data_IF_577074172549
#
_entry.id   IF_577074172549
#
_cell.length_a   1.000
_cell.length_b   1.000
_cell.length_c   1.000
_cell.angle_alpha   90.00
_cell.angle_beta   90.00
_cell.angle_gamma   90.00
#
_symmetry.space_group_name_H-M   'P 1'
#
loop_
_entity.id
_entity.type
_entity.pdbx_description
1 polymer ?
#
# COMPACT_ATOMS: atom_id res chain seq x y z
N UNK A 1 -15.79 -14.25 -22.79
CA UNK A 1 -15.84 -14.84 -21.21
C UNK A 1 -14.73 -15.83 -21.52
N UNK A 2 -13.58 -15.41 -20.69
CA UNK A 2 -12.63 -16.73 -20.08
C UNK A 2 -12.44 -17.49 -19.25
N UNK A 3 -12.32 -19.04 -19.24
CA UNK A 3 -12.63 -20.05 -18.48
C UNK A 3 -11.24 -19.82 -17.55
N UNK A 4 -11.30 -19.18 -16.89
CA UNK A 4 -10.17 -18.72 -15.70
C UNK A 4 -10.98 -18.40 -14.70
N UNK A 5 -12.32 -18.17 -14.49
CA UNK A 5 -12.48 -17.63 -13.21
C UNK A 5 -13.14 -18.66 -12.04
N UNK A 6 -13.15 -20.48 -12.88
CA UNK A 6 -13.64 -21.32 -11.89
C UNK A 6 -12.15 -21.93 -11.49
N UNK A 7 -11.17 -22.21 -12.48
CA UNK A 7 -10.09 -22.65 -11.99
C UNK A 7 -9.35 -21.74 -10.95
N UNK A 8 -9.69 -20.67 -10.57
CA UNK A 8 -8.96 -19.90 -9.48
C UNK A 8 -10.01 -19.91 -7.86
N UNK A 9 -10.96 -20.50 -8.57
CA UNK A 9 -11.67 -20.36 -6.81
C UNK A 9 -11.83 -21.55 -6.00
N UNK A 10 -11.40 -22.73 -6.90
CA UNK A 10 -11.16 -24.29 -6.45
C UNK A 10 -9.70 -24.49 -6.21
N UNK A 11 -8.91 -23.57 -6.69
CA UNK A 11 -7.50 -23.69 -5.85
C UNK A 11 -7.20 -23.28 -4.51
N UNK A 12 -8.32 -22.26 -4.56
CA UNK A 12 -7.83 -21.41 -3.00
C UNK A 12 -8.65 -21.76 -1.77
N UNK A 13 -9.38 -23.24 -1.72
CA UNK A 13 -9.70 -23.31 -0.21
C UNK A 13 -8.94 -24.66 0.04
N UNK A 14 -8.20 -25.20 -1.02
CA UNK A 14 -6.81 -25.94 -0.17
C UNK A 14 -5.94 -25.59 0.26
N UNK A 15 -5.61 -23.84 -0.13
CA UNK A 15 -4.03 -23.13 0.42
C UNK A 15 -4.37 -22.50 1.44
N UNK A 16 -5.46 -22.22 2.48
CA UNK A 16 -5.52 -21.42 2.96
C UNK A 16 -5.00 -21.62 4.48
N UNK A 17 -4.99 -22.78 4.72
CA UNK A 17 -4.14 -23.36 6.45
C UNK A 17 -2.43 -22.97 6.39
N UNK A 18 -1.56 -22.90 5.92
CA UNK A 18 -0.22 -22.43 5.91
C UNK A 18 0.52 -21.04 6.09
N UNK A 19 0.27 -19.78 5.18
CA UNK A 19 1.18 -18.90 4.50
C UNK A 19 0.44 -18.34 4.06
N UNK A 20 -0.20 -17.27 4.89
CA UNK A 20 -1.64 -16.11 3.57
C UNK A 20 -0.62 -15.25 2.94
N UNK A 21 -0.94 -15.71 1.59
CA UNK A 21 -0.31 -14.90 0.08
C UNK A 21 -1.05 -13.94 -0.17
N UNK A 22 -0.32 -12.82 0.01
CA UNK A 22 -0.16 -11.99 -1.26
C UNK A 22 -1.11 -12.31 -2.45
N UNK A 23 -1.53 -11.17 -2.57
CA UNK A 23 -2.43 -11.02 -3.83
C UNK A 23 -1.66 -9.61 -5.14
N UNK A 24 -0.88 -10.26 -6.15
CA UNK A 24 -0.50 -9.40 -6.76
C UNK A 24 -1.75 -8.54 -7.88
N UNK A 25 -1.12 -7.28 -8.01
CA UNK A 25 -1.67 -6.41 -8.67
C UNK A 25 -1.99 -6.62 -9.85
N UNK A 26 -2.66 -5.07 -10.22
CA UNK A 26 -3.01 -4.59 -11.80
C UNK A 26 -4.66 -5.57 -12.63
N UNK A 27 -5.50 -4.88 -12.52
CA UNK A 27 -6.39 -4.58 -13.17
C UNK A 27 -7.31 -3.46 -13.03
N UNK A 28 -6.91 -2.17 -13.08
CA UNK A 28 -8.49 -1.66 -13.33
C UNK A 28 -8.73 -0.54 -14.75
N UNK A 29 -9.29 -0.56 -15.21
CA UNK A 29 -9.39 0.17 -16.65
C UNK A 29 -10.28 1.82 -16.36
N UNK A 30 -9.34 2.48 -16.86
CA UNK A 30 -9.92 3.89 -16.73
C UNK A 30 -11.44 4.36 -17.40
N UNK A 31 -12.58 4.66 -16.59
CA UNK A 31 -13.46 5.40 -17.53
C UNK A 31 -12.91 6.40 -17.86
N UNK A 32 -12.52 6.82 -19.44
CA UNK A 32 -12.50 8.51 -19.74
C UNK A 32 -13.83 9.24 -18.85
N UNK A 33 -13.51 9.62 -18.66
CA UNK A 33 -14.35 11.12 -17.78
C UNK A 33 -14.30 12.56 -19.15
N UNK A 34 -15.08 12.50 -19.44
CA UNK A 34 -15.48 13.44 -21.21
C UNK A 34 -14.72 15.04 -20.56
N UNK A 35 -15.15 15.69 -21.57
CA UNK A 35 -14.71 17.04 -21.02
C UNK A 35 -15.43 17.61 -20.53
N UNK A 36 -14.94 18.20 -19.10
CA UNK A 36 -15.99 18.85 -17.78
C UNK A 36 -16.50 20.15 -19.38
N UNK A 37 -17.64 20.58 -18.88
CA UNK A 37 -17.91 22.55 -19.80
C UNK A 37 -17.49 23.32 -18.95
N UNK A 38 -17.04 24.26 -19.66
CA UNK A 38 -16.38 25.51 -19.00
C UNK A 38 -17.28 26.26 -17.39
N UNK A 39 -18.79 25.69 -17.46
CA UNK A 39 -20.21 26.43 -16.83
C UNK A 39 -19.92 25.77 -15.56
N UNK A 40 -19.44 24.14 -14.95
CA UNK A 40 -19.13 23.79 -14.41
C UNK A 40 -17.76 24.17 -13.49
N UNK A 41 -17.06 24.39 -13.90
CA UNK A 41 -15.80 25.40 -13.49
C UNK A 41 -16.08 27.04 -12.62
N UNK A 42 -17.09 27.28 -13.47
CA UNK A 42 -17.51 28.72 -12.75
C UNK A 42 -18.54 28.37 -11.30
N UNK A 43 -19.36 27.43 -11.77
CA UNK A 43 -20.13 27.08 -10.09
C UNK A 43 -18.80 26.12 -8.95
N UNK A 44 -18.25 25.71 -9.69
CA UNK A 44 -16.54 25.40 -8.22
C UNK A 44 -16.41 26.63 -7.87
N UNK A 45 -15.98 27.40 -9.01
CA UNK A 45 -14.93 28.49 -8.56
C UNK A 45 -15.82 29.90 -7.53
N UNK A 46 -17.05 29.84 -7.90
CA UNK A 46 -17.99 30.82 -7.22
C UNK A 46 -18.31 30.11 -5.73
N UNK A 47 -18.65 28.44 -5.31
CA UNK A 47 -18.48 27.98 -4.09
C UNK A 47 -17.47 28.19 -3.13
N UNK A 48 -15.93 28.32 -3.96
CA UNK A 48 -15.04 28.35 -3.07
C UNK A 48 -14.99 30.05 -3.05
N UNK A 49 -15.37 30.61 -3.75
CA UNK A 49 -15.55 31.94 -3.07
C UNK A 49 -15.78 32.64 -2.18
N UNK A 50 -17.10 31.68 -1.99
CA UNK A 50 -18.24 32.10 -0.97
C UNK A 50 -17.97 31.40 0.64
N UNK A 51 -16.87 30.57 0.41
CA UNK A 51 -16.66 29.27 1.32
C UNK A 51 -15.74 30.46 2.18
N UNK A 52 -14.74 30.89 1.14
CA UNK A 52 -13.22 31.70 1.62
C UNK A 52 -14.36 33.25 2.23
N UNK A 53 -15.37 33.48 2.11
CA UNK A 53 -15.76 34.73 2.27
C UNK A 53 -16.53 34.49 3.51
N UNK A 54 -16.98 33.08 4.27
CA UNK A 54 -17.52 32.86 5.20
C UNK A 54 -16.60 32.81 6.11
N UNK A 55 -15.18 32.06 5.99
CA UNK A 55 -14.24 32.04 6.55
C UNK A 55 -14.06 32.98 7.35
N UNK A 56 -13.73 33.83 5.99
CA UNK A 56 -13.10 35.70 6.63
C UNK A 56 -13.88 36.18 7.64
N UNK A 57 -15.66 35.94 7.68
CA UNK A 57 -16.21 36.78 7.91
C UNK A 57 -16.54 35.58 9.42
N UNK A 58 -16.07 35.02 9.53
CA UNK A 58 -16.49 33.78 10.80
C UNK A 58 -14.88 34.17 11.90
N UNK A 59 -13.63 34.67 11.23
CA UNK A 59 -12.96 34.77 11.72
C UNK A 59 -12.54 36.32 12.71
N UNK A 60 -12.82 37.31 12.58
CA UNK A 60 -13.54 38.61 13.27
C UNK A 60 -14.59 38.47 14.27
N UNK A 61 -15.15 37.28 14.49
CA UNK A 61 -15.82 37.06 15.79
C UNK A 61 -15.26 36.56 17.29
N UNK A 62 -13.79 35.76 16.41
CA UNK A 62 -12.97 35.25 17.56
C UNK A 62 -12.02 36.12 18.32
N UNK A 63 -11.73 37.34 18.15
CA UNK A 63 -11.26 38.33 19.01
C UNK A 63 -12.00 39.10 19.67
N UNK A 64 -12.44 38.68 21.06
CA UNK A 64 -12.59 39.02 22.19
C UNK A 64 -13.02 37.72 23.62
N UNK A 65 -11.67 37.02 23.74
CA UNK A 65 -10.97 36.24 25.61
C UNK A 65 -9.75 36.39 24.83
N UNK A 66 -8.85 36.99 26.15
CA UNK A 66 -7.19 36.54 26.19
C UNK A 66 -7.73 36.22 27.62
N UNK A 67 -6.82 35.00 27.71
CA UNK A 67 -7.33 33.86 28.73
C UNK A 67 -5.95 34.86 29.98
N UNK A 68 -6.47 34.64 31.29
CA UNK A 68 -6.07 35.22 32.32
C UNK A 68 -5.18 34.10 32.58
N UNK A 69 -4.02 34.49 33.35
CA UNK A 69 -2.60 33.63 33.46
C UNK A 69 -3.07 32.51 34.59
N UNK A 70 -3.45 31.60 34.29
CA UNK A 70 -3.64 30.66 35.47
C UNK A 70 -2.29 29.36 35.59
N UNK A 71 -1.23 30.09 36.42
CA UNK A 71 -0.33 29.10 36.42
C UNK A 71 -1.18 27.15 36.83
N UNK A 72 -0.18 26.26 36.35
CA UNK A 72 -0.78 25.03 36.24
C UNK A 72 -0.42 24.77 37.77
N UNK A 73 -1.54 24.71 38.50
CA UNK A 73 -1.43 23.57 39.51
C UNK A 73 -1.14 22.03 39.43
N UNK A 74 -0.61 20.79 40.01
CA UNK A 74 -0.11 19.90 39.91
C UNK A 74 -1.72 19.62 39.91
N UNK A 75 -1.77 18.69 39.07
CA UNK A 75 -2.87 17.26 38.56
C UNK A 75 -2.60 16.25 39.62
N UNK A 76 -3.33 16.41 40.81
CA UNK A 76 -3.28 14.93 41.44
C UNK A 76 -4.01 13.58 40.60
N UNK A 77 -3.42 12.91 39.95
CA UNK A 77 -3.59 11.97 39.31
C UNK A 77 -5.29 10.77 39.89
N UNK A 78 -5.87 11.45 38.49
CA UNK A 78 -7.33 10.79 38.47
C UNK A 78 -7.40 8.96 38.32
N UNK A 79 -8.63 8.38 39.21
CA UNK A 79 -8.53 7.25 39.41
C UNK A 79 -8.11 6.02 37.96
N UNK A 80 -7.44 5.09 37.84
CA UNK A 80 -7.61 4.42 36.29
C UNK A 80 -8.30 3.80 36.13
N UNK A 81 -9.07 4.47 34.93
CA UNK A 81 -10.23 4.47 34.34
C UNK A 81 -9.93 3.20 33.54
N UNK A 82 -10.61 1.99 33.33
CA UNK A 82 -10.36 0.97 32.62
C UNK A 82 -9.76 1.04 31.06
N UNK A 83 -7.95 0.58 32.02
CA UNK A 83 -7.36 0.39 30.26
C UNK A 83 -7.89 0.26 28.84
N UNK A 84 -8.33 1.04 28.12
CA UNK A 84 -8.89 0.99 26.83
C UNK A 84 -7.47 0.56 26.16
N UNK A 85 -7.89 -0.87 25.75
CA UNK A 85 -6.70 -1.47 25.01
C UNK A 85 -6.46 -0.59 23.57
N UNK A 86 -5.52 0.18 23.98
CA UNK A 86 -5.20 1.16 22.54
C UNK A 86 -4.17 -0.14 21.44
N UNK A 87 -4.96 0.35 20.29
CA UNK A 87 -4.59 -0.49 19.01
C UNK A 87 -3.41 -0.40 18.67
N UNK A 88 -2.60 -1.43 19.02
CA UNK A 88 -1.04 -2.18 18.75
C UNK A 88 -1.00 -1.94 17.30
N UNK A 89 0.45 -2.11 16.59
CA UNK A 89 0.85 -2.19 15.67
C UNK A 89 -0.27 -3.08 14.36
N UNK A 90 -0.26 -4.48 15.13
CA UNK A 90 -0.84 -5.32 14.48
C UNK A 90 -2.36 -5.23 14.59
N UNK A 91 -2.90 -4.50 15.16
CA UNK A 91 -4.54 -4.26 15.55
C UNK A 91 -4.54 -3.18 13.87
N UNK A 92 -3.89 -2.04 14.07
CA UNK A 92 -3.95 -1.18 12.51
C UNK A 92 -3.24 -2.23 11.28
N UNK A 93 -2.91 -2.78 10.96
CA UNK A 93 -2.31 -3.83 10.44
C UNK A 93 -3.24 -4.31 9.80
N UNK A 94 -4.50 -5.15 10.90
CA UNK A 94 -5.41 -6.31 10.33
C UNK A 94 -6.38 -5.16 10.02
N UNK A 95 -7.14 -4.13 10.62
CA UNK A 95 -7.29 -2.73 9.91
C UNK A 95 -7.38 -2.75 8.31
N UNK A 96 -5.86 -2.49 8.37
CA UNK A 96 -5.18 -2.15 7.17
C UNK A 96 -5.39 -3.34 5.72
N UNK A 97 -5.49 -4.64 5.94
CA UNK A 97 -6.14 -5.37 5.58
C UNK A 97 -7.14 -5.60 5.23
N UNK A 98 -8.48 -5.73 6.23
CA UNK A 98 -9.66 -5.80 5.95
C UNK A 98 -9.63 -4.35 5.18
N UNK A 99 -9.92 -3.56 4.93
CA UNK A 99 -9.89 -2.01 4.17
C UNK A 99 -9.23 -2.62 2.46
N UNK A 100 -7.80 -2.88 2.69
CA UNK A 100 -7.67 -3.62 1.53
C UNK A 100 -8.27 -4.82 0.57
N UNK A 101 -8.75 -6.00 1.51
CA UNK A 101 -9.37 -6.76 1.03
C UNK A 101 -11.00 -6.07 0.00
N UNK A 102 -11.18 -5.43 1.16
CA UNK A 102 -12.37 -4.49 0.80
C UNK A 102 -12.40 -3.66 -0.28
N UNK A 103 -11.34 -3.58 -1.33
CA UNK A 103 -10.70 -2.14 -2.25
C UNK A 103 -10.81 -0.66 -1.46
N UNK A 104 -10.72 -0.84 -0.20
CA UNK A 104 -10.94 0.56 0.26
C UNK A 104 -9.15 0.95 0.60
N UNK A 105 -8.77 1.37 -0.72
CA UNK A 105 -7.11 1.42 -0.65
C UNK A 105 -6.67 2.67 0.46
N UNK A 106 -7.37 3.85 0.09
CA UNK A 106 -7.52 5.16 1.34
C UNK A 106 -7.05 4.67 2.44
N UNK A 107 -8.35 3.82 2.96
CA UNK A 107 -8.19 3.73 4.41
C UNK A 107 -7.60 2.52 4.71
N UNK A 108 -7.11 1.33 3.41
CA UNK A 108 -5.94 0.57 4.28
C UNK A 108 -4.92 1.85 4.06
N UNK A 109 -4.57 2.22 3.03
CA UNK A 109 -2.82 3.35 3.46
C UNK A 109 -2.79 3.63 4.79
N UNK A 110 -4.11 4.19 5.09
CA UNK A 110 -3.98 5.12 6.45
C UNK A 110 -3.36 4.06 7.86
N UNK A 111 -4.24 3.15 7.65
CA UNK A 111 -4.12 2.19 8.63
C UNK A 111 -2.61 1.37 8.56
N UNK A 112 -1.82 0.85 7.03
CA UNK A 112 -0.87 0.28 7.34
C UNK A 112 0.23 1.67 8.08
N UNK A 113 -0.33 3.17 8.01
CA UNK A 113 0.60 4.09 7.97
C UNK A 113 0.68 4.25 9.50
N UNK A 114 -0.59 4.09 10.17
CA UNK A 114 -0.66 3.85 11.75
C UNK A 114 0.41 2.54 12.35
N UNK A 115 -0.12 1.73 11.87
CA UNK A 115 0.67 0.68 12.04
C UNK A 115 2.26 0.82 12.48
N UNK A 116 2.74 1.01 11.11
CA UNK A 116 4.14 1.62 11.23
C UNK A 116 4.48 2.58 12.12
N UNK A 117 3.70 4.04 12.48
CA UNK A 117 3.98 5.23 13.68
C UNK A 117 4.05 4.25 14.41
N UNK A 118 2.94 3.12 15.23
CA UNK A 118 2.77 2.59 16.20
C UNK A 118 4.71 1.38 16.46
N UNK A 119 4.55 0.94 15.40
CA UNK A 119 5.88 -0.21 15.32
C UNK A 119 7.06 0.48 13.85
N UNK A 120 7.55 1.17 13.70
CA UNK A 120 8.54 1.46 12.32
C UNK A 120 8.89 -0.16 11.60
N UNK A 121 9.20 -0.84 12.45
CA UNK A 121 9.91 -2.01 11.99
C UNK A 121 8.85 -3.38 11.57
N UNK A 122 7.52 -2.77 11.28
CA UNK A 122 6.39 -4.17 11.26
C UNK A 122 6.63 -4.19 9.56
N UNK A 123 7.46 -4.84 9.11
CA UNK A 123 7.80 -5.12 7.62
C UNK A 123 6.66 -5.82 7.11
N UNK A 124 5.69 -6.22 7.72
CA UNK A 124 3.90 -6.85 6.97
C UNK A 124 3.23 -5.25 6.16
N UNK A 125 3.74 -4.45 7.18
CA UNK A 125 2.80 -2.77 6.67
C UNK A 125 3.58 -2.57 5.48
N UNK A 126 4.72 -2.29 6.07
CA UNK A 126 5.89 -1.84 5.16
C UNK A 126 6.12 -2.52 3.48
N UNK A 127 5.96 -3.29 3.70
CA UNK A 127 5.25 -4.84 2.26
C UNK A 127 4.46 -4.04 1.80
N UNK A 128 3.20 -3.86 2.64
CA UNK A 128 1.52 -3.97 1.94
C UNK A 128 1.27 -2.33 1.41
N UNK A 129 2.19 -1.83 2.46
CA UNK A 129 2.05 -0.16 1.81
C UNK A 129 2.85 -0.16 0.28
N UNK A 130 4.12 -0.73 0.12
CA UNK A 130 4.81 -1.05 -1.19
C UNK A 130 4.06 -1.09 -2.23
N UNK A 131 3.04 -1.94 -1.84
CA UNK A 131 1.73 -2.37 -2.96
C UNK A 131 1.23 -1.54 -2.99
N UNK A 132 0.49 -0.84 -2.39
CA UNK A 132 -0.53 0.25 -2.79
C UNK A 132 0.36 1.30 -3.42
N UNK A 133 1.58 1.94 -2.99
CA UNK A 133 2.44 2.90 -3.62
C UNK A 133 2.73 2.30 -5.14
N UNK A 134 2.68 1.11 -5.67
CA UNK A 134 2.52 0.44 -7.07
C UNK A 134 1.55 0.58 -7.63
N UNK A 135 0.41 0.46 -6.82
CA UNK A 135 -0.77 0.98 -7.40
C UNK A 135 -1.32 2.60 -7.68
N UNK A 136 -0.69 3.52 -6.79
CA UNK A 136 -0.57 4.87 -6.96
C UNK A 136 0.19 5.57 -8.01
N UNK A 137 0.94 4.55 -8.34
CA UNK A 137 2.19 4.70 -9.29
C UNK A 137 3.66 5.63 -8.74
N UNK A 138 3.44 5.64 -7.09
CA UNK A 138 4.45 6.16 -6.56
C UNK A 138 5.62 5.11 -6.26
N UNK A 139 6.24 5.03 -7.43
CA UNK A 139 7.78 3.92 -7.57
C UNK A 139 7.98 4.08 -6.70
N UNK A 140 8.86 5.61 -6.36
CA UNK A 140 9.61 6.40 -5.56
C UNK A 140 9.39 5.55 -4.21
N UNK A 141 7.95 5.84 -3.99
CA UNK A 141 7.53 5.50 -2.52
C UNK A 141 7.48 4.31 -2.32
N UNK A 142 7.03 3.09 -3.19
CA UNK A 142 6.97 1.93 -3.18
C UNK A 142 8.75 1.20 -2.90
N UNK A 143 9.51 1.37 -3.61
CA UNK A 143 11.06 0.99 -3.59
C UNK A 143 11.30 1.26 -2.27
N UNK A 144 11.09 2.18 -1.45
CA UNK A 144 11.33 2.80 -0.42
C UNK A 144 11.36 2.15 0.49
N UNK A 145 9.45 1.62 0.47
CA UNK A 145 9.30 0.47 1.58
C UNK A 145 9.58 -0.35 1.50
N UNK A 146 9.77 -0.96 -0.06
CA UNK A 146 10.20 -2.55 -0.03
C UNK A 146 11.64 -2.57 0.34
N UNK A 147 12.11 -1.90 -0.03
CA UNK A 147 13.93 -1.95 0.25
C UNK A 147 13.93 -1.91 1.99
N UNK A 148 13.67 -0.71 2.92
CA UNK A 148 13.35 -0.61 4.17
C UNK A 148 12.79 -2.14 4.77
N UNK A 149 11.48 -2.82 4.27
CA UNK A 149 11.54 -4.17 4.40
C UNK A 149 12.65 -5.12 4.59
N UNK A 150 13.22 -5.10 3.01
CA UNK A 150 14.38 -5.90 2.77
C UNK A 150 15.68 -5.83 3.71
N UNK A 151 15.47 -4.41 4.37
CA UNK A 151 16.59 -4.05 5.45
C UNK A 151 16.07 -4.76 7.06
N UNK A 152 15.18 -4.86 7.23
CA UNK A 152 14.06 -5.21 8.61
C UNK A 152 14.42 -6.85 8.35
N UNK A 153 14.14 -7.18 7.17
CA UNK A 153 13.53 -9.03 7.32
C UNK A 153 14.27 -9.58 5.94
N UNK A 154 15.78 -9.80 5.92
CA UNK A 154 16.13 -10.16 4.67
C UNK A 154 15.83 -11.20 4.09
N UNK A 155 15.28 -12.16 5.04
CA UNK A 155 14.77 -13.43 4.56
C UNK A 155 12.90 -12.84 4.31
N UNK A 156 12.68 -12.12 4.03
CA UNK A 156 11.19 -11.84 4.07
C UNK A 156 11.02 -11.97 1.96
N UNK A 157 10.79 -13.05 1.55
CA UNK A 157 10.54 -12.92 0.44
C UNK A 157 9.42 -12.19 -0.49
N UNK A 158 8.23 -11.53 0.10
CA UNK A 158 7.65 -10.54 -0.60
C UNK A 158 8.22 -9.31 -1.04
N UNK A 159 8.82 -8.93 -0.54
CA UNK A 159 9.38 -7.29 -0.48
C UNK A 159 10.55 -7.45 -1.92
N UNK A 160 11.11 -8.60 -2.03
CA UNK A 160 12.18 -8.78 -3.27
C UNK A 160 11.39 -9.26 -4.27
N UNK A 161 10.14 -10.02 -4.32
CA UNK A 161 9.13 -10.07 -5.42
C UNK A 161 8.36 -9.49 -6.12
N UNK A 162 8.36 -8.01 -5.54
CA UNK A 162 7.23 -7.44 -5.77
C UNK A 162 8.39 -6.03 -6.23
N UNK A 163 9.29 -5.88 -5.54
CA UNK A 163 10.65 -5.30 -6.23
C UNK A 163 11.12 -5.48 -7.53
N UNK A 164 10.74 -7.04 -7.88
CA UNK A 164 10.94 -7.71 -9.25
C UNK A 164 9.79 -7.52 -10.02
N UNK A 165 8.51 -6.85 -9.90
CA UNK A 165 7.31 -6.82 -10.83
C UNK A 165 7.40 -5.10 -10.65
N UNK A 166 8.11 -4.57 -9.48
CA UNK A 166 8.08 -2.95 -9.66
C UNK A 166 8.93 -2.46 -10.81
N UNK A 167 10.03 -3.28 -11.46
CA UNK A 167 11.21 -2.87 -12.14
C UNK A 167 11.18 -3.21 -13.57
N UNK A 168 10.07 -4.55 -13.61
CA UNK A 168 9.75 -5.06 -14.91
C UNK A 168 8.85 -4.20 -15.05
N UNK A 169 7.59 -3.64 -14.41
CA UNK A 169 6.73 -2.58 -14.65
C UNK A 169 7.16 -1.37 -15.38
N UNK A 170 8.51 -0.74 -14.33
CA UNK A 170 9.29 0.83 -15.07
C UNK A 170 10.50 -0.11 -16.18
N UNK A 171 10.30 -0.97 -16.33
CA UNK A 171 11.46 -0.97 -17.72
C UNK A 171 12.87 -1.47 -17.06
N UNK A 172 13.41 -1.43 -16.27
CA UNK A 172 14.49 -1.80 -15.73
C UNK A 172 14.70 -3.38 -15.40
N UNK A 173 14.53 -3.81 -16.46
CA UNK A 173 14.43 -5.40 -16.62
C UNK A 173 15.76 -5.93 -15.80
N UNK A 174 16.79 -5.71 -15.71
CA UNK A 174 18.07 -6.06 -15.32
C UNK A 174 18.06 -6.28 -13.79
N UNK A 175 17.59 -5.01 -12.99
CA UNK A 175 17.24 -4.80 -12.17
C UNK A 175 16.20 -5.90 -11.56
N UNK A 176 15.09 -6.27 -12.09
CA UNK A 176 13.78 -7.22 -12.32
C UNK A 176 14.24 -8.40 -11.73
N UNK A 177 14.96 -8.90 -13.06
CA UNK A 177 15.55 -10.26 -12.66
C UNK A 177 16.57 -10.45 -11.44
N UNK A 178 17.12 -9.44 -11.21
CA UNK A 178 18.07 -9.50 -10.30
C UNK A 178 17.57 -9.72 -8.71
N UNK A 179 16.29 -9.13 -8.60
CA UNK A 179 15.53 -9.07 -7.45
C UNK A 179 14.50 -10.39 -7.37
N UNK A 180 14.80 -11.03 -8.49
CA UNK A 180 13.57 -12.38 -8.79
C UNK A 180 14.52 -13.30 -8.59
N UNK A 181 15.69 -13.32 -8.86
CA UNK A 181 16.93 -14.39 -8.56
C UNK A 181 17.05 -14.56 -6.93
N UNK A 182 16.68 -13.13 -6.39
CA UNK A 182 17.02 -13.02 -4.89
C UNK A 182 15.83 -14.20 -4.07
N UNK A 183 14.52 -13.26 -4.97
CA UNK A 183 13.09 -13.48 -3.96
C UNK A 183 13.44 -15.51 -4.42
N UNK A 184 13.74 -16.03 -5.57
CA UNK A 184 14.04 -17.67 -5.81
C UNK A 184 14.78 -17.75 -4.93
N UNK A 185 16.17 -17.58 -4.62
CA UNK A 185 16.87 -18.60 -3.73
C UNK A 185 16.46 -18.60 -2.24
N UNK A 186 15.49 -17.34 -2.20
CA UNK A 186 14.71 -17.39 -0.39
C UNK A 186 13.61 -18.66 -0.42
N UNK A 187 13.15 -18.40 -1.47
CA UNK A 187 12.11 -19.31 -1.86
C UNK A 187 11.65 -20.00 -3.08
N UNK A 188 12.40 -21.10 -3.16
CA UNK A 188 12.43 -21.71 -4.83
C UNK A 188 11.10 -21.61 -5.09
N UNK A 189 9.96 -21.72 -4.71
CA UNK A 189 8.64 -21.88 -5.19
C UNK A 189 7.83 -20.87 -5.98
N UNK A 190 9.03 -19.58 -6.31
CA UNK A 190 8.55 -18.22 -6.69
C UNK A 190 8.69 -18.66 -8.24
N UNK A 191 9.83 -19.69 -8.90
CA UNK A 191 10.09 -19.52 -10.13
C UNK A 191 8.64 -20.14 -11.10
N UNK A 192 7.77 -20.63 -10.16
CA UNK A 192 6.28 -21.19 -10.88
C UNK A 192 5.17 -19.99 -10.65
N UNK A 193 5.67 -18.88 -9.94
CA UNK A 193 5.00 -17.75 -9.84
C UNK A 193 5.35 -16.85 -10.90
N UNK A 194 6.30 -16.69 -11.12
CA UNK A 194 7.21 -16.12 -12.07
C UNK A 194 6.66 -16.11 -13.21
N UNK A 195 6.66 -17.68 -13.88
CA UNK A 195 6.02 -18.34 -14.91
C UNK A 195 4.92 -18.16 -15.45
N UNK A 196 3.99 -17.78 -14.36
CA UNK A 196 3.08 -17.28 -14.31
C UNK A 196 1.81 -15.73 -14.69
N UNK A 197 2.79 -15.49 -13.61
CA UNK A 197 2.76 -13.86 -13.76
C UNK A 197 2.85 -12.80 -15.08
N UNK A 198 1.39 -12.16 -15.11
CA UNK A 198 2.27 -11.76 -16.44
C UNK A 198 2.70 -9.92 -16.31
N UNK A 199 2.90 -9.44 -14.62
CA UNK A 199 3.44 -8.39 -14.51
C UNK A 199 5.39 -8.78 -14.42
N UNK A 200 5.79 -9.81 -14.87
CA UNK A 200 6.78 -9.82 -15.18
C UNK A 200 6.87 -10.62 -16.90
N UNK A 201 5.92 -10.31 -17.17
CA UNK A 201 6.20 -11.24 -18.78
C UNK A 201 6.99 -10.69 -19.89
N UNK A 202 7.68 -8.94 -19.64
CA UNK A 202 8.56 -8.88 -20.46
C UNK A 202 10.47 -9.00 -19.61
N UNK A 203 10.18 -9.95 -18.87
CA UNK A 203 11.39 -10.83 -18.43
C UNK A 203 11.88 -11.98 -18.93
N UNK A 204 10.46 -12.41 -19.51
CA UNK A 204 10.31 -13.91 -19.43
C UNK A 204 11.39 -14.68 -21.11
N UNK A 205 11.50 -13.19 -21.81
CA UNK A 205 12.41 -13.91 -22.99
C UNK A 205 13.91 -13.29 -22.49
N UNK A 206 14.42 -12.55 -21.48
CA UNK A 206 15.42 -12.33 -21.29
C UNK A 206 16.54 -13.79 -20.72
N UNK A 207 17.33 -14.20 -21.65
CA UNK A 207 18.43 -15.24 -20.88
C UNK A 207 19.13 -15.35 -19.41
N UNK A 208 18.57 -14.43 -18.86
CA UNK A 208 19.28 -14.55 -16.93
C UNK A 208 18.03 -14.59 -16.12
N UNK A 209 16.36 -14.62 -17.38
CA UNK A 209 15.28 -14.91 -16.60
C UNK A 209 15.01 -16.43 -16.49
N UNK A 210 15.46 -17.08 -17.75
CA UNK A 210 15.36 -18.31 -18.26
C UNK A 210 16.28 -19.08 -17.40
N UNK A 211 17.38 -18.84 -17.16
CA UNK A 211 18.18 -19.42 -16.31
C UNK A 211 18.14 -19.19 -14.70
N UNK A 212 17.12 -18.37 -14.25
CA UNK A 212 16.61 -18.08 -12.82
C UNK A 212 15.42 -18.52 -12.55
N UNK A 213 14.75 -19.26 -13.83
CA UNK A 213 13.81 -20.16 -13.36
C UNK A 213 14.16 -21.45 -14.07
N UNK A 214 15.33 -21.87 -14.38
CA UNK A 214 16.09 -23.48 -14.88
C UNK A 214 15.04 -24.02 -15.75
N UNK A 215 15.05 -22.71 -17.18
CA UNK A 215 14.92 -23.17 -18.20
C UNK A 215 15.86 -22.77 -18.97
N UNK A 216 16.29 -23.44 -19.86
CA UNK A 216 17.57 -24.01 -20.57
C UNK A 216 16.79 -23.80 -22.37
N UNK A 217 17.56 -23.01 -23.11
CA UNK A 217 16.84 -22.72 -24.30
C UNK A 217 17.35 -24.34 -25.45
#
# INVERSE_FOLDING_TARGET
MSYIHQALKKAQSQRDDRYGKYGGIISYRSKKLGPVKRSTWMMVASLVILLLAFMFYSWLDFKAQAPENVLPQPKKPAPLTVREKTPNAKDFYQQGREHHKGGRLSEARASYEKALRADPGYVVALNNLGVLFINEKNYSAAERSLEKAIRLKPGYVDPYYNLACLFALTGQLEEGVRYLKKAISIHPPVKEWALKDTDLSNLWNLPEFKEAVGKRD
#
